data_IF_802602524822
#
_entry.id   IF_802602524822
#
_cell.length_a   1.000
_cell.length_b   1.000
_cell.length_c   1.000
_cell.angle_alpha   90.00
_cell.angle_beta   90.00
_cell.angle_gamma   90.00
#
_symmetry.space_group_name_H-M   'P 1'
#
loop_
_entity.id
_entity.type
_entity.pdbx_description
1 polymer ?
#
# COMPACT_ATOMS: atom_id res chain seq x y z
N UNK A 1 57.09 13.30 28.61
CA UNK A 1 57.92 12.23 27.90
C UNK A 1 57.38 11.30 27.30
N UNK A 2 57.74 11.26 25.45
CA UNK A 2 58.22 10.81 24.07
C UNK A 2 58.40 9.30 24.69
N UNK A 3 58.50 8.49 23.45
CA UNK A 3 57.72 8.35 22.12
C UNK A 3 57.24 7.26 21.85
N UNK A 4 56.41 7.05 20.98
CA UNK A 4 56.47 7.18 19.31
C UNK A 4 57.75 6.45 18.46
N UNK A 5 57.83 6.07 17.87
CA UNK A 5 56.83 5.10 16.44
C UNK A 5 57.62 3.71 16.71
N UNK A 6 56.96 2.78 15.40
CA UNK A 6 56.44 2.53 14.47
C UNK A 6 55.45 1.75 13.83
N UNK A 7 54.91 1.53 12.98
CA UNK A 7 54.59 0.54 12.18
C UNK A 7 53.92 0.97 10.56
N UNK A 8 54.64 0.96 9.41
CA UNK A 8 54.67 1.96 8.23
C UNK A 8 53.73 1.55 7.28
N UNK A 9 53.02 2.64 6.64
CA UNK A 9 51.76 3.04 5.85
C UNK A 9 51.92 2.58 4.37
N UNK A 10 51.16 1.68 3.70
CA UNK A 10 50.50 1.75 2.28
C UNK A 10 49.37 3.06 2.30
N UNK A 11 49.39 4.15 1.56
CA UNK A 11 48.56 5.30 1.44
C UNK A 11 48.24 5.13 -0.29
N UNK A 12 46.80 5.22 -0.01
CA UNK A 12 46.09 5.18 -1.76
C UNK A 12 45.46 6.68 -1.74
N UNK A 13 45.76 7.42 -2.67
CA UNK A 13 45.23 8.46 -2.85
C UNK A 13 43.65 9.12 -2.50
N UNK A 14 43.24 9.88 -2.06
CA UNK A 14 41.85 10.46 -1.53
C UNK A 14 41.17 11.26 -2.87
N UNK A 15 40.08 10.59 -3.24
CA UNK A 15 39.65 11.85 -4.05
C UNK A 15 38.44 12.24 -3.87
N UNK A 16 38.92 13.67 -3.57
CA UNK A 16 37.94 15.13 -3.52
C UNK A 16 36.94 14.60 -2.38
N UNK A 17 37.08 15.37 -1.05
CA UNK A 17 35.96 15.61 0.03
C UNK A 17 35.60 17.05 -0.64
N UNK A 18 34.03 16.57 -1.29
CA UNK A 18 33.16 17.78 -1.47
C UNK A 18 32.57 17.66 0.19
N UNK A 19 32.39 18.82 0.75
CA UNK A 19 31.76 19.33 2.17
C UNK A 19 30.16 19.90 2.00
N UNK A 20 29.79 18.59 1.87
CA UNK A 20 27.81 19.08 2.36
C UNK A 20 28.16 19.28 3.81
N UNK A 21 27.26 19.85 3.86
CA UNK A 21 27.03 20.22 5.51
C UNK A 21 25.80 19.17 5.86
N UNK A 22 25.84 18.88 7.23
CA UNK A 22 25.08 17.79 7.37
C UNK A 22 23.68 18.09 7.11
N UNK A 23 22.71 17.14 6.52
CA UNK A 23 21.61 17.48 6.92
C UNK A 23 20.93 17.65 7.89
N UNK A 24 20.09 18.89 7.58
CA UNK A 24 19.14 19.73 9.15
C UNK A 24 17.73 19.46 8.84
N UNK A 25 16.92 20.20 9.57
CA UNK A 25 15.33 19.99 9.29
C UNK A 25 14.74 21.17 8.46
N UNK A 26 14.19 20.36 7.50
CA UNK A 26 13.35 21.87 6.47
C UNK A 26 12.58 22.33 7.39
N UNK A 27 12.04 22.31 8.49
CA UNK A 27 10.96 22.52 9.02
C UNK A 27 11.75 23.76 10.48
N UNK A 28 12.55 23.20 11.57
CA UNK A 28 13.27 24.01 12.22
C UNK A 28 14.62 24.32 12.00
N UNK A 29 15.21 23.35 11.12
CA UNK A 29 16.64 23.83 11.11
C UNK A 29 17.53 23.68 12.02
N UNK A 30 16.92 22.48 13.15
CA UNK A 30 17.92 21.53 13.66
C UNK A 30 18.70 20.58 13.10
N UNK A 31 20.03 20.67 13.29
CA UNK A 31 21.14 19.31 13.13
C UNK A 31 20.49 18.42 14.52
N UNK A 32 20.42 17.20 13.90
CA UNK A 32 20.20 16.09 14.83
C UNK A 32 20.47 14.43 13.78
N UNK A 33 20.78 13.61 14.35
CA UNK A 33 21.14 12.23 14.13
C UNK A 33 20.39 11.57 12.95
N UNK A 34 18.94 11.94 13.65
CA UNK A 34 18.00 10.49 12.88
C UNK A 34 16.63 11.28 12.13
N UNK A 35 17.25 11.74 11.24
CA UNK A 35 16.48 13.03 10.24
C UNK A 35 15.99 12.36 9.44
N UNK A 36 14.32 11.88 9.31
CA UNK A 36 13.52 11.19 8.69
C UNK A 36 13.66 12.20 6.96
N UNK A 37 13.66 11.61 6.12
CA UNK A 37 13.34 11.93 4.82
C UNK A 37 12.54 11.98 4.03
N UNK A 38 12.10 12.81 3.20
CA UNK A 38 10.19 12.49 2.49
C UNK A 38 10.43 11.33 1.57
N UNK A 39 9.25 10.45 1.85
CA UNK A 39 9.38 9.30 1.43
C UNK A 39 9.22 9.44 -0.36
N UNK A 40 8.87 10.62 -1.04
CA UNK A 40 8.25 11.01 -2.38
C UNK A 40 10.04 11.53 -3.07
N UNK A 41 10.34 12.31 -2.18
CA UNK A 41 11.36 13.01 -3.29
C UNK A 41 12.91 12.53 -3.06
N UNK A 42 13.02 12.11 -1.35
CA UNK A 42 14.25 11.44 -0.31
C UNK A 42 15.35 12.65 -0.48
N UNK A 43 14.95 13.67 -1.40
CA UNK A 43 15.97 14.77 -1.36
C UNK A 43 15.87 15.78 0.20
N UNK A 44 14.66 16.08 0.79
CA UNK A 44 14.27 16.80 2.57
C UNK A 44 14.12 16.06 3.35
N UNK A 45 14.56 16.83 4.16
CA UNK A 45 14.91 15.83 5.68
C UNK A 45 14.04 16.77 6.71
N UNK A 46 13.44 15.65 7.60
CA UNK A 46 12.62 16.46 9.10
C UNK A 46 12.86 15.56 10.14
N UNK A 47 12.88 16.27 11.38
CA UNK A 47 13.11 15.70 12.91
C UNK A 47 12.14 15.11 13.09
N UNK A 48 11.00 15.31 12.58
CA UNK A 48 9.79 14.66 12.90
C UNK A 48 8.75 14.29 12.03
N UNK A 49 7.53 13.63 12.00
CA UNK A 49 6.27 13.88 11.07
C UNK A 49 5.68 15.07 11.39
N UNK A 50 5.64 15.79 12.24
CA UNK A 50 5.04 16.65 12.83
C UNK A 50 5.89 18.19 11.70
N UNK A 51 6.78 18.48 11.60
CA UNK A 51 7.67 18.95 10.92
C UNK A 51 7.68 19.00 9.26
N UNK A 52 7.66 17.56 8.73
CA UNK A 52 6.89 17.18 7.84
C UNK A 52 5.50 17.55 7.15
N UNK A 53 4.70 17.63 8.22
CA UNK A 53 3.09 17.75 8.16
C UNK A 53 3.22 19.51 7.44
N UNK A 54 3.72 20.29 8.39
CA UNK A 54 3.92 21.09 8.63
C UNK A 54 4.48 22.45 7.53
N UNK A 55 5.61 21.68 6.32
CA UNK A 55 6.19 21.89 5.68
C UNK A 55 5.80 21.50 4.12
N UNK A 56 4.76 20.31 4.44
CA UNK A 56 4.01 19.78 3.14
C UNK A 56 3.21 21.16 2.59
N UNK A 57 2.94 21.83 2.81
CA UNK A 57 2.64 23.13 2.13
C UNK A 57 3.02 23.98 1.18
N UNK A 58 4.47 24.46 1.49
CA UNK A 58 5.52 24.87 0.52
C UNK A 58 6.38 23.49 0.03
N UNK A 59 6.80 22.36 0.54
CA UNK A 59 7.38 21.46 -0.13
C UNK A 59 6.46 20.74 -1.30
N UNK A 60 5.75 20.63 -0.76
CA UNK A 60 5.02 19.89 -2.04
C UNK A 60 4.60 20.34 -3.86
N UNK A 61 5.13 21.49 -3.73
CA UNK A 61 5.38 22.33 -4.83
C UNK A 61 7.23 22.09 -5.81
N UNK A 62 7.50 21.56 -4.87
CA UNK A 62 9.31 21.14 -5.65
C UNK A 62 9.28 19.90 -5.14
N UNK A 63 8.49 19.07 -4.39
CA UNK A 63 8.53 17.40 -4.15
C UNK A 63 8.34 16.51 -5.55
N UNK A 64 9.14 16.26 -5.74
CA UNK A 64 9.49 15.65 -7.41
C UNK A 64 10.10 14.11 -7.04
N UNK A 65 9.51 12.81 -7.86
CA UNK A 65 10.69 11.54 -8.03
C UNK A 65 11.46 12.24 -7.83
N UNK A 66 12.92 11.59 -7.03
CA UNK A 66 14.24 11.69 -7.43
C UNK A 66 14.51 10.64 -8.88
N UNK A 67 14.69 11.85 -10.02
CA UNK A 67 15.35 11.12 -11.37
C UNK A 67 16.87 10.01 -11.07
N UNK A 68 16.04 9.19 -12.05
CA UNK A 68 17.14 7.91 -12.36
C UNK A 68 18.08 8.29 -12.93
N UNK A 69 18.51 8.52 -12.86
CA UNK A 69 20.03 9.20 -13.25
C UNK A 69 21.66 9.27 -12.79
N UNK A 70 22.37 8.16 -12.92
CA UNK A 70 23.62 8.27 -11.81
C UNK A 70 23.76 7.73 -10.66
N UNK A 71 23.25 6.12 -10.47
CA UNK A 71 24.52 5.34 -9.88
C UNK A 71 24.80 4.36 -10.62
N UNK A 72 26.06 3.97 -10.28
CA UNK A 72 26.69 2.69 -11.45
C UNK A 72 26.27 1.51 -10.61
N UNK A 73 25.80 0.44 -11.46
CA UNK A 73 25.29 -1.05 -10.64
C UNK A 73 25.92 -1.80 -9.75
N UNK A 74 26.76 -1.41 -8.94
CA UNK A 74 27.20 -2.41 -7.59
C UNK A 74 26.72 -2.48 -6.39
N UNK A 75 25.71 -2.38 -5.91
CA UNK A 75 25.35 -2.70 -4.74
C UNK A 75 24.21 -3.22 -4.43
N UNK A 76 23.80 -4.29 -3.56
CA UNK A 76 22.67 -5.09 -3.59
C UNK A 76 21.59 -4.27 -3.15
N UNK A 77 20.56 -3.96 -3.50
CA UNK A 77 19.12 -3.47 -2.64
C UNK A 77 18.07 -4.12 -2.20
N UNK A 78 17.80 -3.65 -0.93
CA UNK A 78 17.27 -5.01 -0.39
C UNK A 78 15.49 -4.18 -1.00
N UNK A 79 15.56 -5.70 -1.84
CA UNK A 79 14.33 -5.10 -2.97
C UNK A 79 12.94 -5.33 -2.37
N UNK A 80 12.21 -4.18 -2.11
CA UNK A 80 10.50 -4.39 -1.81
C UNK A 80 10.30 -5.72 -2.96
N UNK A 81 9.02 -6.34 -2.86
CA UNK A 81 9.02 -7.24 -3.83
C UNK A 81 7.93 -6.47 -4.89
N UNK A 82 8.78 -6.21 -5.86
CA UNK A 82 7.96 -5.92 -7.50
C UNK A 82 7.38 -7.31 -8.04
N UNK A 83 6.60 -7.31 -7.58
CA UNK A 83 5.95 -9.00 -8.49
C UNK A 83 5.88 -8.59 -10.17
N UNK A 84 6.32 -9.65 -10.76
CA UNK A 84 5.77 -9.42 -12.18
C UNK A 84 4.67 -9.72 -12.55
N UNK A 85 4.11 -8.63 -13.43
CA UNK A 85 3.00 -8.92 -14.10
C UNK A 85 2.44 -10.10 -15.07
N UNK A 86 1.09 -10.74 -14.71
CA UNK A 86 0.86 -11.85 -15.11
C UNK A 86 1.26 -11.93 -16.10
N UNK A 87 2.40 -12.55 -16.98
CA UNK A 87 2.56 -12.81 -18.40
C UNK A 87 1.82 -13.59 -19.18
N UNK A 88 0.72 -13.20 -19.76
CA UNK A 88 -0.41 -14.12 -20.83
C UNK A 88 -0.96 -13.22 -21.32
N UNK A 89 -0.07 -12.36 -22.70
CA UNK A 89 -0.59 -12.06 -23.59
C UNK A 89 -2.29 -12.63 -24.18
N UNK A 90 -2.77 -11.52 -24.16
CA UNK A 90 -4.58 -11.72 -24.51
C UNK A 90 -5.09 -12.50 -23.65
N UNK A 91 -4.64 -13.16 -22.07
CA UNK A 91 -5.80 -13.26 -21.34
C UNK A 91 -6.64 -12.13 -21.55
N UNK A 92 -8.10 -12.54 -20.71
CA UNK A 92 -9.12 -11.55 -20.10
C UNK A 92 -8.79 -12.05 -18.45
N UNK A 93 -8.52 -10.90 -17.87
CA UNK A 93 -8.35 -10.74 -16.43
C UNK A 93 -10.08 -10.19 -15.80
N UNK A 94 -10.25 -11.07 -15.15
CA UNK A 94 -11.35 -10.11 -14.18
C UNK A 94 -10.91 -9.31 -12.61
N UNK A 95 -11.70 -8.67 -12.45
CA UNK A 95 -11.29 -7.12 -11.60
C UNK A 95 -12.68 -6.66 -11.04
N UNK A 96 -12.05 -5.72 -10.30
CA UNK A 96 -13.24 -4.97 -9.84
C UNK A 96 -12.76 -3.42 -9.18
N UNK A 97 -13.15 -2.47 -10.21
CA UNK A 97 -13.69 -1.24 -10.16
C UNK A 97 -14.18 -0.40 -8.74
N UNK A 98 -13.32 -0.12 -7.99
CA UNK A 98 -13.65 0.82 -6.81
C UNK A 98 -13.98 1.86 -6.88
N UNK A 99 -15.04 2.79 -7.61
CA UNK A 99 -15.84 4.12 -7.40
C UNK A 99 -14.92 5.16 -6.60
N UNK A 100 -14.79 6.32 -6.64
CA UNK A 100 -14.65 7.34 -5.89
C UNK A 100 -16.02 7.78 -5.45
N UNK A 101 -15.80 8.76 -4.59
CA UNK A 101 -17.16 9.63 -3.98
C UNK A 101 -17.31 9.61 -2.78
N UNK A 102 -17.63 10.14 -1.97
CA UNK A 102 -18.09 10.19 -0.31
C UNK A 102 -19.58 9.94 -0.19
N UNK A 103 -19.92 10.74 -1.05
CA UNK A 103 -21.36 9.74 -1.26
C UNK A 103 -22.45 9.03 -1.89
N UNK A 104 -21.54 8.27 -2.34
CA UNK A 104 -21.70 7.13 -3.09
C UNK A 104 -22.16 5.84 -2.15
N UNK A 105 -23.88 5.42 -2.12
CA UNK A 105 -24.27 4.25 -1.47
C UNK A 105 -23.02 2.73 -1.90
N UNK A 106 -22.89 1.97 -0.61
CA UNK A 106 -21.34 1.10 -0.99
C UNK A 106 -21.83 0.22 -1.49
N UNK A 107 -22.93 -0.59 -2.24
CA UNK A 107 -22.87 -1.22 -3.15
C UNK A 107 -23.26 -0.99 -4.77
N UNK A 108 -22.89 0.89 -4.79
CA UNK A 108 -22.53 1.15 -6.16
C UNK A 108 -21.14 1.64 -6.37
N UNK A 109 -20.95 1.36 -5.33
CA UNK A 109 -19.06 1.88 -5.29
C UNK A 109 -18.27 0.75 -5.92
N UNK A 110 -18.82 -0.66 -6.45
CA UNK A 110 -18.23 -1.88 -6.42
C UNK A 110 -18.06 -2.28 -7.77
N UNK A 111 -17.67 -2.52 -9.01
CA UNK A 111 -18.07 -2.73 -10.32
C UNK A 111 -17.64 -3.49 -11.12
N UNK A 112 -17.74 -5.14 -11.30
CA UNK A 112 -16.89 -5.65 -12.06
C UNK A 112 -16.44 -5.47 -13.57
N UNK A 113 -15.44 -6.00 -13.61
CA UNK A 113 -14.59 -5.09 -15.43
C UNK A 113 -13.99 -6.62 -15.67
N UNK A 114 -13.58 -6.25 -17.15
CA UNK A 114 -13.28 -7.44 -18.01
C UNK A 114 -11.59 -6.54 -18.19
N UNK A 115 -10.91 -7.20 -18.21
CA UNK A 115 -9.26 -6.81 -17.87
C UNK A 115 -8.66 -7.32 -19.34
N UNK A 116 -8.37 -6.62 -20.19
CA UNK A 116 -7.68 -7.18 -21.36
C UNK A 116 -5.94 -7.27 -21.13
N UNK A 117 -5.48 -8.34 -21.40
CA UNK A 117 -3.78 -7.90 -20.93
C UNK A 117 -3.06 -7.28 -22.47
N UNK A 118 -2.45 -6.64 -21.88
CA UNK A 118 -1.71 -6.15 -21.27
C UNK A 118 -2.89 -4.54 -21.04
N UNK A 119 -3.14 -4.61 -19.82
CA UNK A 119 -4.20 -3.27 -19.79
C UNK A 119 -3.61 -2.41 -19.44
N UNK A 120 -3.80 -1.07 -19.71
CA UNK A 120 -2.85 0.03 -20.10
C UNK A 120 -2.52 0.49 -18.71
N UNK A 121 -3.59 0.64 -18.04
CA UNK A 121 -3.87 1.54 -16.52
C UNK A 121 -2.88 0.42 -15.63
N UNK A 122 -3.07 -1.03 -15.50
CA UNK A 122 -2.28 -1.50 -14.47
C UNK A 122 -0.52 -1.33 -14.94
N UNK A 123 -0.05 -1.00 -16.39
CA UNK A 123 1.45 -0.64 -17.06
C UNK A 123 1.56 0.71 -16.26
N UNK A 124 0.29 2.14 -17.00
CA UNK A 124 0.59 3.29 -16.52
C UNK A 124 1.06 3.92 -15.08
N UNK A 125 0.08 3.26 -14.16
CA UNK A 125 0.12 3.43 -12.54
C UNK A 125 0.56 2.27 -11.89
N UNK A 126 0.69 1.34 -12.26
CA UNK A 126 1.73 0.37 -11.61
C UNK A 126 0.45 -0.67 -10.32
N UNK A 127 0.94 -1.33 -9.67
CA UNK A 127 0.23 -2.44 -8.97
C UNK A 127 0.84 -2.53 -8.00
N UNK A 128 0.28 -2.28 -6.50
CA UNK A 128 0.53 -1.96 -5.12
C UNK A 128 -0.24 -3.37 -4.66
N UNK A 129 0.49 -4.30 -3.59
CA UNK A 129 -0.16 -5.14 -2.89
C UNK A 129 -0.85 -4.92 -2.24
N UNK A 130 -1.78 -5.61 -1.49
CA UNK A 130 -2.57 -5.37 -0.29
C UNK A 130 -2.13 -6.11 0.82
N UNK A 131 -1.10 -5.96 2.14
CA UNK A 131 -0.74 -7.49 2.27
C UNK A 131 -1.29 -7.65 3.74
N UNK A 132 -2.38 -6.89 3.92
CA UNK A 132 -3.69 -7.15 5.04
C UNK A 132 -4.15 -8.53 4.33
N UNK A 133 -4.63 -8.62 3.16
CA UNK A 133 -5.34 -9.36 2.30
C UNK A 133 -4.68 -10.88 2.08
N UNK A 134 -3.30 -11.00 2.32
CA UNK A 134 -2.81 -12.00 1.91
C UNK A 134 -2.94 -12.71 3.73
N UNK A 135 -3.30 -12.30 4.96
CA UNK A 135 -3.33 -12.85 6.44
C UNK A 135 -3.93 -13.57 6.41
N UNK A 136 -5.05 -13.87 5.48
CA UNK A 136 -6.45 -14.71 4.86
C UNK A 136 -6.49 -15.46 3.74
N UNK A 137 -5.03 -15.44 3.02
CA UNK A 137 -5.09 -16.54 2.01
C UNK A 137 -5.57 -15.91 0.83
N UNK A 138 -5.44 -14.31 1.31
CA UNK A 138 -6.66 -13.88 -0.68
C UNK A 138 -5.64 -12.88 -1.17
N UNK A 139 -4.37 -13.09 -1.98
CA UNK A 139 -3.79 -12.52 -2.56
C UNK A 139 -4.25 -11.17 -3.33
N UNK A 140 -4.56 -9.89 -2.89
CA UNK A 140 -5.11 -9.02 -3.61
C UNK A 140 -3.92 -8.26 -4.31
N UNK A 141 -3.84 -7.55 -5.21
CA UNK A 141 -3.28 -6.71 -5.40
C UNK A 141 -4.30 -5.24 -6.18
N UNK A 142 -4.20 -3.70 -6.29
CA UNK A 142 -4.88 -2.47 -6.33
C UNK A 142 -3.90 -1.49 -7.59
N UNK A 143 -4.58 -0.92 -8.10
CA UNK A 143 -4.26 -0.25 -9.21
C UNK A 143 -5.00 1.08 -9.07
N UNK A 144 -4.30 2.56 -8.74
CA UNK A 144 -4.87 3.27 -8.90
C UNK A 144 -5.35 3.82 -10.17
N UNK A 145 -6.55 4.56 -10.72
CA UNK A 145 -6.25 4.45 -12.57
C UNK A 145 -6.40 5.75 -13.56
N UNK A 146 -6.19 7.20 -12.43
CA UNK A 146 -6.04 8.40 -12.81
C UNK A 146 -5.62 9.19 -11.63
N UNK A 147 -5.27 10.21 -11.70
CA UNK A 147 -4.89 10.82 -10.26
C UNK A 147 -6.08 12.06 -9.78
N UNK A 148 -6.67 11.35 -8.85
CA UNK A 148 -7.86 11.73 -8.17
C UNK A 148 -7.82 12.43 -6.61
N UNK A 149 -8.50 13.78 -6.51
CA UNK A 149 -8.92 14.18 -5.23
C UNK A 149 -9.97 13.90 -4.99
N UNK A 150 -10.59 12.58 -4.21
CA UNK A 150 -11.64 12.40 -4.43
C UNK A 150 -11.69 10.79 -3.38
N UNK A 151 -12.11 11.11 -2.59
CA UNK A 151 -12.11 10.26 -1.50
C UNK A 151 -12.56 9.13 -2.06
N UNK A 152 -11.94 7.66 -1.72
CA UNK A 152 -12.08 6.42 -1.96
C UNK A 152 -11.64 5.80 -0.41
N UNK A 153 -12.56 5.53 0.36
CA UNK A 153 -11.75 4.79 1.65
C UNK A 153 -12.15 3.45 1.94
N UNK A 154 -12.68 2.69 0.90
CA UNK A 154 -12.88 0.93 0.22
C UNK A 154 -11.57 1.03 -0.10
N UNK A 155 -10.86 2.02 -1.40
CA UNK A 155 -9.30 1.68 -1.45
C UNK A 155 -8.74 1.86 -0.45
N UNK A 156 -8.51 2.82 0.52
CA UNK A 156 -7.66 3.23 1.44
C UNK A 156 -7.65 1.89 2.03
N UNK A 157 -8.53 1.22 2.41
CA UNK A 157 -9.18 0.56 3.68
C UNK A 157 -8.17 -1.12 3.07
N UNK A 158 -8.15 -1.06 1.95
CA UNK A 158 -7.47 -2.36 1.30
C UNK A 158 -6.25 -2.33 1.54
N UNK A 159 -5.37 -1.11 1.38
CA UNK A 159 -4.04 -0.78 1.34
C UNK A 159 -3.57 -0.92 2.85
N UNK A 160 -4.52 -0.88 3.90
CA UNK A 160 -3.76 -0.80 5.56
C UNK A 160 -2.69 -2.02 5.49
N UNK A 161 -1.44 -1.61 6.53
CA UNK A 161 -0.31 -2.26 6.40
C UNK A 161 -1.21 -3.49 7.51
N UNK A 162 -0.06 -4.68 7.61
CA UNK A 162 -0.68 -5.69 9.03
C UNK A 162 0.27 -5.10 10.12
N UNK A 163 0.99 -4.47 10.19
CA UNK A 163 1.60 -3.75 11.37
C UNK A 163 0.98 -2.86 11.88
N UNK A 164 0.16 -2.23 11.63
CA UNK A 164 -0.41 -0.52 12.01
C UNK A 164 -1.62 -0.34 12.02
N UNK A 165 -2.32 -1.07 10.67
CA UNK A 165 -3.57 -0.73 10.37
C UNK A 165 -3.56 0.47 10.10
N UNK A 166 -2.39 1.25 9.29
CA UNK A 166 -2.55 2.58 8.37
C UNK A 166 -2.05 1.46 6.86
N UNK A 167 -2.92 2.74 6.03
CA UNK A 167 -2.65 2.59 4.58
C UNK A 167 -1.03 3.87 4.35
N UNK A 168 -0.49 3.33 3.23
CA UNK A 168 0.85 4.30 3.08
C UNK A 168 0.28 5.57 2.80
N UNK A 169 1.04 6.61 3.54
CA UNK A 169 1.42 7.89 3.01
C UNK A 169 0.04 8.61 1.81
N UNK A 170 0.52 8.20 0.43
CA UNK A 170 -0.16 8.49 -0.24
C UNK A 170 -1.13 8.14 -0.75
N UNK A 171 -1.50 6.79 -0.25
CA UNK A 171 -2.79 6.60 -0.27
C UNK A 171 -3.92 7.25 1.55
N UNK A 172 -3.18 7.73 1.98
CA UNK A 172 -3.89 8.60 3.18
C UNK A 172 -4.27 9.86 2.57
N UNK A 173 -2.60 10.48 1.96
CA UNK A 173 -3.60 12.19 2.01
C UNK A 173 -3.64 12.89 0.73
N UNK A 174 -3.34 12.09 -0.51
CA UNK A 174 -3.20 12.96 -1.75
C UNK A 174 -4.65 11.97 -2.39
N UNK A 175 -5.72 11.41 -1.97
CA UNK A 175 -6.66 10.65 -1.84
C UNK A 175 -6.12 9.40 -3.36
N UNK A 176 -6.73 8.22 -3.41
CA UNK A 176 -6.29 7.70 -4.18
C UNK A 176 -7.52 7.52 -5.24
N UNK A 177 -8.80 7.47 -5.20
CA UNK A 177 -9.80 7.81 -6.17
C UNK A 177 -10.03 6.30 -6.42
N UNK A 178 -10.61 6.70 -8.27
CA UNK A 178 -11.09 5.09 -8.46
C UNK A 178 -9.59 4.11 -8.69
N UNK A 179 -9.91 2.96 -8.58
CA UNK A 179 -9.15 2.22 -8.14
C UNK A 179 -9.81 0.75 -8.47
N UNK A 180 -8.07 0.02 -9.06
CA UNK A 180 -8.93 -0.95 -9.68
C UNK A 180 -8.12 -2.50 -8.74
N UNK A 181 -9.10 -3.28 -8.64
CA UNK A 181 -8.21 -4.50 -7.75
C UNK A 181 -8.28 -6.02 -8.66
N UNK A 182 -7.58 -6.62 -8.41
CA UNK A 182 -7.12 -7.69 -8.87
C UNK A 182 -6.39 -8.78 -8.37
N UNK A 183 -7.08 -10.13 -8.22
CA UNK A 183 -5.70 -11.34 -7.53
C UNK A 183 -4.43 -11.32 -8.59
N UNK A 184 -3.59 -11.28 -7.38
CA UNK A 184 -2.16 -11.79 -7.79
C UNK A 184 -2.10 -13.04 -8.52
N UNK A 185 -3.44 -14.32 -7.95
CA UNK A 185 -3.09 -15.61 -8.28
C UNK A 185 -3.74 -15.77 -9.77
N UNK A 186 -4.47 -14.58 -10.67
CA UNK A 186 -5.07 -14.63 -11.21
C UNK A 186 -6.77 -15.28 -11.32
N UNK A 187 -7.03 -15.39 -9.92
CA UNK A 187 -8.41 -16.10 -10.15
C UNK A 187 -9.06 -15.39 -10.16
N UNK A 188 -10.42 -15.27 -10.18
CA UNK A 188 -11.61 -14.42 -10.47
C UNK A 188 -12.02 -13.58 -9.11
N UNK A 189 -12.63 -12.50 -8.97
CA UNK A 189 -12.75 -11.84 -7.99
C UNK A 189 -13.91 -11.24 -8.00
N UNK A 190 -15.48 -11.18 -7.29
CA UNK A 190 -16.06 -10.51 -7.41
C UNK A 190 -16.22 -9.58 -6.79
N UNK A 191 -17.64 -8.11 -6.53
CA UNK A 191 -18.10 -6.67 -6.15
C UNK A 191 -17.82 -7.43 -4.75
N UNK A 192 -18.62 -8.47 -4.38
CA UNK A 192 -19.43 -8.82 -3.32
C UNK A 192 -17.97 -9.29 -2.38
N UNK A 193 -16.90 -9.59 -2.77
CA UNK A 193 -15.73 -10.33 -2.13
C UNK A 193 -15.08 -8.84 -1.93
N UNK A 194 -15.10 -8.05 -2.70
CA UNK A 194 -14.18 -6.87 -2.49
C UNK A 194 -15.22 -6.11 -1.24
N UNK A 195 -16.14 -5.69 -1.14
CA UNK A 195 -17.23 -5.29 0.04
C UNK A 195 -16.90 -5.92 0.68
N UNK A 196 -17.00 -7.50 1.04
CA UNK A 196 -16.76 -8.06 2.29
C UNK A 196 -15.31 -7.64 2.84
N UNK A 197 -14.18 -7.37 1.97
CA UNK A 197 -12.69 -7.12 2.73
C UNK A 197 -12.98 -6.17 3.22
N UNK A 198 -13.10 -4.54 2.80
CA UNK A 198 -13.47 -3.78 3.33
C UNK A 198 -14.24 -3.45 4.31
N UNK A 199 -15.67 -4.17 4.32
CA UNK A 199 -16.31 -4.25 5.83
C UNK A 199 -15.64 -4.88 6.95
N UNK A 200 -14.60 -6.19 6.71
CA UNK A 200 -13.94 -6.80 7.83
C UNK A 200 -12.78 -5.76 7.94
N UNK A 201 -12.20 -5.63 6.96
CA UNK A 201 -10.69 -4.09 7.47
C UNK A 201 -11.28 -3.17 8.37
N UNK A 202 -12.30 -2.90 7.90
CA UNK A 202 -13.28 -1.35 8.43
C UNK A 202 -13.69 -2.04 10.09
N UNK A 203 -13.84 -3.38 10.49
CA UNK A 203 -14.38 -3.94 11.66
C UNK A 203 -13.02 -4.41 12.35
N UNK A 204 -12.07 -4.38 11.68
CA UNK A 204 -10.74 -4.70 12.90
C UNK A 204 -10.15 -3.14 12.85
N UNK A 205 -10.23 -2.33 12.43
CA UNK A 205 -10.42 -0.76 12.05
C UNK A 205 -11.11 -0.11 13.21
N UNK A 206 -12.35 -0.65 13.82
CA UNK A 206 -13.10 -0.15 15.06
C UNK A 206 -12.74 -0.99 16.38
N UNK A 207 -12.16 -1.93 16.09
CA UNK A 207 -11.67 -2.90 17.32
C UNK A 207 -9.98 -3.05 17.99
N UNK A 208 -9.67 -3.43 19.19
CA UNK A 208 -8.61 -3.11 19.80
C UNK A 208 -7.26 -3.92 19.40
N UNK A 209 -7.36 -4.89 17.83
CA UNK A 209 -6.60 -4.98 17.39
C UNK A 209 -5.29 -4.72 17.13
N UNK A 210 -5.28 -3.48 16.59
CA UNK A 210 -4.18 -2.71 16.17
C UNK A 210 -3.71 -1.94 17.56
N UNK A 211 -4.49 -1.84 18.51
CA UNK A 211 -3.73 -0.94 20.00
C UNK A 211 -3.26 -2.09 20.53
N UNK A 212 -3.02 -3.35 20.32
CA UNK A 212 -1.97 -4.24 21.24
C UNK A 212 -1.19 -4.37 19.73
N UNK A 213 0.54 -4.52 20.71
CA UNK A 213 1.65 -5.19 19.71
C UNK A 213 1.42 -6.38 18.86
N UNK A 214 2.24 -6.06 17.83
CA UNK A 214 2.04 -7.00 16.36
C UNK A 214 1.87 -8.29 16.99
N UNK A 215 3.30 -8.69 17.78
CA UNK A 215 3.41 -10.19 17.96
C UNK A 215 2.45 -11.14 19.14
N UNK A 216 1.55 -9.51 19.71
CA UNK A 216 0.48 -10.02 20.60
C UNK A 216 -1.43 -10.27 20.21
N UNK A 217 -1.30 -9.92 19.32
CA UNK A 217 -2.55 -9.63 18.26
C UNK A 217 -2.74 -11.28 17.82
N UNK A 218 -4.37 -11.68 17.94
CA UNK A 218 -4.96 -12.73 17.86
C UNK A 218 -5.18 -12.70 16.11
N UNK A 219 -4.46 -13.92 15.34
CA UNK A 219 -3.86 -14.39 14.39
C UNK A 219 -5.18 -13.57 13.90
N UNK A 220 -4.93 -13.01 12.44
CA UNK A 220 -6.25 -13.03 10.99
C UNK A 220 -5.84 -14.17 10.61
N UNK A 221 -6.96 -14.81 10.32
CA UNK A 221 -7.11 -16.53 9.94
C UNK A 221 -7.96 -16.42 8.63
N UNK A 222 -7.52 -17.37 7.71
CA UNK A 222 -8.98 -18.15 6.08
C UNK A 222 -10.33 -17.62 7.54
N UNK A 223 -10.66 -18.77 8.51
CA UNK A 223 -11.84 -19.10 9.00
C UNK A 223 -12.61 -17.87 9.78
N UNK A 224 -11.86 -16.95 10.35
CA UNK A 224 -12.17 -15.58 11.04
C UNK A 224 -12.64 -14.75 9.76
N UNK A 225 -11.97 -14.90 8.37
CA UNK A 225 -12.90 -13.83 7.41
C UNK A 225 -14.15 -14.61 7.01
N UNK A 226 -14.11 -15.88 6.80
CA UNK A 226 -15.15 -16.70 6.47
C UNK A 226 -16.51 -16.06 7.53
N UNK A 227 -16.22 -16.58 8.65
CA UNK A 227 -16.92 -16.36 9.99
C UNK A 227 -17.74 -14.73 10.02
N UNK A 228 -16.85 -14.08 9.60
CA UNK A 228 -17.21 -12.59 9.31
C UNK A 228 -18.20 -12.45 7.50
N UNK A 229 -17.92 -13.46 6.91
CA UNK A 229 -18.55 -12.84 5.64
C UNK A 229 -19.69 -13.60 5.55
N UNK A 230 -20.45 -14.81 6.54
CA UNK A 230 -21.05 -15.22 6.75
C UNK A 230 -22.07 -14.56 7.79
N UNK A 231 -21.23 -13.82 8.55
CA UNK A 231 -22.44 -12.93 9.72
C UNK A 231 -23.00 -11.59 8.54
N UNK A 232 -21.92 -11.01 8.01
CA UNK A 232 -21.90 -9.68 7.36
C UNK A 232 -23.49 -10.20 6.05
N UNK A 233 -23.31 -11.22 5.71
CA UNK A 233 -23.62 -11.50 4.44
C UNK A 233 -25.81 -12.25 5.22
N UNK A 234 -25.40 -12.59 6.55
CA UNK A 234 -26.64 -12.91 6.90
C UNK A 234 -27.76 -12.16 7.34
N UNK A 235 -26.88 -10.52 7.94
CA UNK A 235 -27.38 -9.31 7.99
C UNK A 235 -27.65 -8.39 7.21
N UNK A 236 -27.15 -8.46 5.71
CA UNK A 236 -27.39 -7.25 5.00
C UNK A 236 -28.85 -8.25 3.79
N UNK A 237 -28.97 -9.79 3.89
CA UNK A 237 -30.28 -10.55 3.35
C UNK A 237 -31.52 -9.95 4.79
N UNK A 238 -31.18 -10.08 5.54
CA UNK A 238 -32.51 -9.19 6.90
C UNK A 238 -32.48 -8.17 6.63
N UNK A 239 -31.44 -7.53 5.92
CA UNK A 239 -31.89 -5.65 5.48
C UNK A 239 -32.27 -5.75 4.09
N UNK A 240 -32.44 -6.49 3.23
CA UNK A 240 -33.64 -6.84 2.06
C UNK A 240 -32.78 -6.87 0.87
N UNK A 241 -31.39 -6.74 0.70
CA UNK A 241 -30.23 -7.07 -0.17
C UNK A 241 -30.33 -8.86 -0.88
N UNK A 242 -31.10 -8.28 -2.47
CA UNK A 242 -30.71 -9.36 -2.20
C UNK A 242 -29.48 -9.91 -2.98
N UNK A 243 -29.63 -11.44 -2.23
CA UNK A 243 -28.28 -11.99 -2.36
C UNK A 243 -28.79 -13.24 -2.56
N UNK A 244 -29.92 -13.75 -3.49
CA UNK A 244 -29.84 -15.47 -3.75
C UNK A 244 -28.56 -15.78 -4.79
N UNK A 245 -28.29 -15.07 -5.35
CA UNK A 245 -26.93 -14.99 -6.65
C UNK A 245 -25.67 -15.52 -5.66
N UNK A 246 -25.73 -15.10 -4.26
CA UNK A 246 -24.82 -15.37 -3.20
C UNK A 246 -25.00 -16.60 -2.66
N UNK A 247 -26.27 -17.05 -2.16
CA UNK A 247 -26.90 -18.50 -1.66
C UNK A 247 -26.74 -19.48 -2.23
N UNK A 248 -27.37 -19.69 -3.67
CA UNK A 248 -27.25 -20.64 -4.43
C UNK A 248 -25.79 -20.84 -5.14
N UNK A 249 -24.79 -19.62 -4.55
CA UNK A 249 -23.37 -19.62 -5.67
C UNK A 249 -22.61 -19.06 -5.20
N UNK A 250 -22.52 -19.05 -3.34
CA UNK A 250 -20.95 -18.36 -2.70
C UNK A 250 -20.35 -19.82 -3.44
N UNK A 251 -19.34 -18.87 -3.57
CA UNK A 251 -17.89 -20.22 -4.31
C UNK A 251 -17.55 -20.69 -2.74
N UNK A 252 -17.68 -21.83 -2.74
CA UNK A 252 -16.45 -22.54 -1.97
C UNK A 252 -14.88 -21.76 -1.77
N UNK A 253 -14.65 -20.79 -1.54
CA UNK A 253 -13.70 -20.16 -1.92
C UNK A 253 -12.56 -20.47 -0.92
N UNK A 254 -12.27 -21.55 0.10
CA UNK A 254 -11.63 -22.76 0.59
C UNK A 254 -11.71 -23.59 0.33
N UNK A 255 -12.35 -24.54 -0.85
CA UNK A 255 -12.36 -25.84 -0.94
C UNK A 255 -11.00 -25.73 -2.15
N UNK A 256 -10.11 -25.57 -1.64
CA UNK A 256 -8.75 -26.63 -2.38
C UNK A 256 -8.20 -26.61 -1.51
N UNK A 257 -7.39 -26.99 -0.32
CA UNK A 257 -6.68 -27.53 0.00
C UNK A 257 -6.73 -28.92 0.98
#
# INVERSE_FOLDING_TARGET
>A
MHSQLYRLSFAFPNPSITTSMPPSCSTCHEEKDNLQVCSKCKETFYCSKECQVADWKSHKKQCKLPALSNIPASLPTPTAPTVPLINTTGQVGQGVLIKAGKNLPLDQRFSEIFLKHPHPTLMTFGIELCPFTELYNMPIAICQTKYPHEDNQPAVYLRIEPSDGFAPFNWQVDYPGDCIVIRKDGKPISKYLVETMYQFHASKLRSPYFEDTYENRVPITPKMFQEFSDQYWRAEKKNGRDIDVLLNGAPHWFATS
#
